data_IF_583552204971
#
_entry.id   IF_583552204971
#
_cell.length_a   1.000
_cell.length_b   1.000
_cell.length_c   1.000
_cell.angle_alpha   90.00
_cell.angle_beta   90.00
_cell.angle_gamma   90.00
#
_symmetry.space_group_name_H-M   'P 1'
#
loop_
_entity.id
_entity.type
_entity.pdbx_description
1 polymer ?
#
# COMPACT_ATOMS: atom_id res chain seq x y z
N UNK A 1 -13.39 1.31 2.05
CA UNK A 1 -13.22 1.51 0.69
C UNK A 1 -12.65 -0.52 0.83
N UNK A 2 -13.17 -1.49 -0.12
CA UNK A 2 -13.18 -2.88 -0.21
C UNK A 2 -11.66 -2.93 -0.63
N UNK A 3 -11.55 -4.31 -0.16
CA UNK A 3 -9.85 -4.78 -0.36
C UNK A 3 -8.78 -4.51 -1.75
N UNK A 4 -10.27 -4.83 -2.37
CA UNK A 4 -9.39 -4.87 -4.21
C UNK A 4 -9.04 -3.37 -4.76
N UNK A 5 -10.11 -2.33 -4.57
CA UNK A 5 -9.91 -0.95 -4.80
C UNK A 5 -8.66 -0.54 -4.11
N UNK A 6 -8.58 -1.22 -3.21
CA UNK A 6 -7.48 -0.97 -1.88
C UNK A 6 -5.77 -0.90 -2.40
N UNK A 7 -6.21 -2.48 -2.55
CA UNK A 7 -4.67 -3.14 -3.42
C UNK A 7 -4.61 -2.21 -4.89
N UNK A 8 -5.38 -2.02 -5.39
CA UNK A 8 -5.32 -1.51 -6.93
C UNK A 8 -4.58 -0.28 -6.85
N UNK A 9 -4.95 0.62 -5.57
CA UNK A 9 -4.39 2.06 -5.54
C UNK A 9 -3.13 1.80 -4.87
N UNK A 10 -3.09 0.94 -4.12
CA UNK A 10 -1.75 1.07 -3.26
C UNK A 10 -0.19 0.32 -4.41
N UNK A 11 -0.95 -0.52 -5.83
CA UNK A 11 -0.20 -0.98 -6.62
C UNK A 11 0.01 0.35 -7.48
N UNK A 12 -0.82 1.32 -7.17
CA UNK A 12 -0.45 2.35 -8.78
C UNK A 12 0.18 3.89 -7.81
N UNK A 13 0.52 3.63 -6.79
CA UNK A 13 1.17 4.55 -5.82
C UNK A 13 2.71 5.01 -6.52
N UNK A 14 2.81 6.32 -6.93
CA UNK A 14 4.07 6.73 -7.13
C UNK A 14 4.91 7.37 -6.30
N UNK A 15 4.27 7.86 -5.02
CA UNK A 15 4.94 8.63 -3.81
C UNK A 15 4.66 8.20 -2.80
N UNK A 16 4.87 8.77 -1.56
CA UNK A 16 4.85 8.57 -0.11
C UNK A 16 3.46 9.56 0.27
N UNK A 17 3.44 10.16 -0.20
CA UNK A 17 2.25 11.59 -0.07
C UNK A 17 0.97 10.71 -0.70
N UNK A 18 1.17 10.28 -1.94
CA UNK A 18 -0.44 9.48 -2.10
C UNK A 18 -0.51 8.22 -1.29
N UNK A 19 0.54 7.59 -0.51
CA UNK A 19 0.05 6.77 0.57
C UNK A 19 -0.19 7.29 1.84
N UNK A 20 -0.21 8.39 2.32
CA UNK A 20 -0.34 9.14 3.53
C UNK A 20 -2.05 9.63 3.37
N UNK A 21 -2.32 10.20 1.95
CA UNK A 21 -3.60 10.99 1.66
C UNK A 21 -4.00 9.45 1.37
N UNK A 22 -3.93 8.15 1.04
CA UNK A 22 -5.23 7.02 0.96
C UNK A 22 -5.60 6.69 2.26
N UNK A 23 -4.19 6.63 3.04
CA UNK A 23 -4.06 6.04 4.77
C UNK A 23 -5.58 6.70 5.57
N UNK A 24 -5.59 8.02 5.04
CA UNK A 24 -6.51 9.76 5.57
C UNK A 24 -8.15 9.29 5.52
N UNK A 25 -7.92 8.91 3.85
CA UNK A 25 -8.97 8.35 3.35
C UNK A 25 -10.15 7.26 3.72
N UNK A 26 -9.09 6.32 4.18
CA UNK A 26 -9.78 4.60 4.72
C UNK A 26 -9.46 4.69 6.28
N UNK A 27 -9.64 6.15 6.68
CA UNK A 27 -9.78 6.63 8.47
C UNK A 27 -8.31 5.85 9.31
N UNK A 28 -7.91 5.42 8.63
CA UNK A 28 -5.89 4.93 9.24
C UNK A 28 -5.06 5.62 8.79
N UNK A 29 -4.90 6.75 9.60
CA UNK A 29 -3.99 7.72 8.82
C UNK A 29 -2.54 7.89 9.30
N UNK A 30 -1.60 6.85 8.28
CA UNK A 30 -0.17 6.44 8.33
C UNK A 30 0.88 8.16 8.86
N UNK A 31 1.82 7.64 9.42
CA UNK A 31 2.56 8.49 10.05
C UNK A 31 3.66 8.88 8.65
N UNK A 32 4.57 9.87 8.12
CA UNK A 32 5.19 9.93 6.94
C UNK A 32 6.80 8.62 7.52
N UNK A 33 7.15 8.07 9.07
CA UNK A 33 7.68 6.57 8.33
C UNK A 33 7.19 5.27 8.18
N UNK A 34 5.97 5.49 8.81
CA UNK A 34 5.23 4.24 8.75
C UNK A 34 4.61 4.09 6.85
N UNK A 35 4.37 5.06 6.53
CA UNK A 35 4.46 5.37 5.27
C UNK A 35 5.53 4.80 3.86
N UNK A 36 6.85 5.65 4.72
CA UNK A 36 8.07 5.00 3.90
C UNK A 36 8.47 3.66 3.87
N UNK A 37 8.17 2.98 4.92
CA UNK A 37 8.25 1.68 5.55
C UNK A 37 7.54 0.57 4.40
N UNK A 38 6.26 1.36 4.44
CA UNK A 38 5.28 0.16 3.77
C UNK A 38 5.44 0.85 2.21
N UNK A 39 5.86 1.63 1.58
CA UNK A 39 6.19 2.08 0.05
C UNK A 39 7.06 1.68 -0.38
N UNK A 40 8.37 1.43 0.72
CA UNK A 40 9.88 0.72 0.29
C UNK A 40 9.06 -0.84 -0.03
N UNK A 41 8.27 -1.33 0.95
CA UNK A 41 8.02 -3.00 0.74
C UNK A 41 7.28 -2.82 -0.63
N UNK A 42 6.32 -1.93 -1.12
CA UNK A 42 5.24 -1.78 -2.21
C UNK A 42 6.69 -1.83 -3.30
N UNK A 43 7.46 -1.21 -3.08
CA UNK A 43 8.60 -0.75 -4.16
C UNK A 43 9.31 -2.23 -4.31
N UNK A 44 9.57 -2.97 -3.21
CA UNK A 44 10.38 -4.30 -3.67
C UNK A 44 9.63 -4.91 -4.30
N UNK A 45 8.61 -5.01 -3.83
CA UNK A 45 7.73 -5.94 -4.41
C UNK A 45 6.80 -6.09 -5.58
N UNK A 46 7.14 -4.75 -6.34
CA UNK A 46 6.88 -4.07 -7.52
C UNK A 46 7.94 -5.25 -8.54
N UNK A 47 9.32 -4.61 -7.86
CA UNK A 47 10.37 -5.07 -8.60
C UNK A 47 11.01 -6.54 -9.00
N UNK A 48 10.31 -7.58 -7.67
CA UNK A 48 11.11 -8.85 -7.41
C UNK A 48 9.96 -9.59 -8.42
N UNK A 49 8.63 -9.38 -9.05
CA UNK A 49 7.86 -9.90 -10.22
C UNK A 49 6.67 -9.54 -10.58
N UNK A 50 6.58 -9.27 -11.76
CA UNK A 50 5.26 -8.83 -12.68
C UNK A 50 3.96 -9.72 -12.67
N UNK A 51 4.06 -11.01 -11.93
CA UNK A 51 3.44 -11.66 -11.78
C UNK A 51 2.49 -12.10 -10.39
N UNK A 52 3.71 -11.67 -9.36
CA UNK A 52 3.17 -11.85 -7.55
C UNK A 52 2.64 -10.51 -6.64
N UNK A 53 2.10 -9.91 -7.92
CA UNK A 53 1.96 -8.30 -6.93
C UNK A 53 0.73 -8.06 -6.34
N UNK A 54 -0.12 -8.89 -7.00
CA UNK A 54 -1.62 -8.58 -6.17
C UNK A 54 -1.47 -9.15 -4.71
N UNK A 55 -1.44 -9.98 -5.16
CA UNK A 55 -1.19 -11.28 -3.37
C UNK A 55 -0.30 -10.70 -2.65
N UNK A 56 0.33 -9.63 -3.00
CA UNK A 56 1.72 -9.35 -1.50
C UNK A 56 1.49 -8.03 -1.62
N UNK A 57 0.82 -7.23 -2.68
CA UNK A 57 0.37 -6.03 -1.76
C UNK A 57 -1.20 -6.04 -1.48
N UNK A 58 -1.76 -7.18 -1.13
CA UNK A 58 -2.93 -7.38 -0.45
C UNK A 58 -2.89 -7.72 0.95
N UNK A 59 -1.66 -8.60 1.12
CA UNK A 59 -0.98 -8.64 1.98
C UNK A 59 -0.37 -7.89 2.68
N UNK A 60 -0.25 -6.67 2.30
CA UNK A 60 0.52 -5.29 3.01
C UNK A 60 -0.68 -4.65 2.98
N UNK A 61 -1.62 -4.63 2.49
CA UNK A 61 -2.72 -3.79 2.90
C UNK A 61 -3.18 -4.33 3.94
N UNK A 62 -3.52 -5.49 4.30
CA UNK A 62 -3.85 -6.29 5.45
C UNK A 62 -3.21 -5.66 6.63
N UNK A 63 -1.73 -6.28 6.68
CA UNK A 63 -1.01 -5.60 7.69
C UNK A 63 -0.67 -4.75 7.98
N UNK A 64 -0.78 -3.15 7.34
CA UNK A 64 -0.61 -1.91 7.37
C UNK A 64 -2.27 -1.42 7.88
N UNK A 65 -2.82 -1.76 7.51
CA UNK A 65 -4.30 -1.20 7.45
C UNK A 65 -5.36 -2.55 7.77
N UNK A 66 -5.21 -3.76 8.28
CA UNK A 66 -6.06 -4.57 9.60
C UNK A 66 -7.67 -4.87 9.00
N UNK A 67 -7.28 -4.84 7.42
CA UNK A 67 -8.88 -5.18 6.75
C UNK A 67 -8.90 -6.21 6.38
#
# INVERSE_FOLDING_TARGET
MDEMTLVDRMSKLQTIDELVDLSKEIGKPLSYNDADKLFGRINQCQNDAAELSGDTVSKLAKEAFDI
#
